data_IF_390583937996
#
_entry.id   IF_390583937996
#
_cell.length_a   1.000
_cell.length_b   1.000
_cell.length_c   1.000
_cell.angle_alpha   90.00
_cell.angle_beta   90.00
_cell.angle_gamma   90.00
#
_symmetry.space_group_name_H-M   'P 1'
#
loop_
_entity.id
_entity.type
_entity.pdbx_description
1 polymer ?
#
# COMPACT_ATOMS: atom_id res chain seq x y z
N UNK A 1 -7.55 -6.32 -16.11
CA UNK A 1 -6.35 -6.01 -15.67
C UNK A 1 -5.88 -7.30 -15.00
N UNK A 2 -4.33 -7.47 -15.43
CA UNK A 2 -3.72 -8.65 -14.70
C UNK A 2 -2.96 -7.66 -13.25
N UNK A 3 -2.99 -8.23 -12.36
CA UNK A 3 -2.07 -7.76 -11.31
C UNK A 3 -0.87 -8.61 -11.21
N UNK A 4 0.37 -8.00 -10.41
CA UNK A 4 1.44 -8.59 -10.65
C UNK A 4 1.41 -8.84 -9.04
N UNK A 5 0.95 -9.84 -8.06
CA UNK A 5 1.20 -10.11 -7.02
C UNK A 5 2.46 -11.17 -6.26
N UNK A 6 3.31 -11.20 -7.37
CA UNK A 6 3.82 -12.54 -7.29
C UNK A 6 5.52 -11.96 -7.17
N UNK A 7 5.57 -10.74 -7.75
CA UNK A 7 6.94 -10.75 -8.00
C UNK A 7 7.19 -9.69 -6.86
N UNK A 8 8.49 -9.86 -5.98
CA UNK A 8 9.01 -8.74 -5.06
C UNK A 8 9.83 -7.71 -5.79
N UNK A 9 9.20 -6.67 -5.61
CA UNK A 9 10.13 -5.62 -5.87
C UNK A 9 11.35 -5.41 -5.16
N UNK A 10 12.61 -5.21 -5.56
CA UNK A 10 13.68 -4.52 -4.92
C UNK A 10 13.92 -3.06 -4.52
N UNK A 11 13.77 -2.86 -3.41
CA UNK A 11 13.28 -1.60 -2.42
C UNK A 11 14.73 -1.33 -2.37
N UNK A 12 15.75 -1.90 -2.56
CA UNK A 12 17.21 -1.07 -1.76
C UNK A 12 17.65 -0.20 -2.44
N UNK A 13 18.03 0.88 -1.54
CA UNK A 13 18.41 2.70 -1.82
C UNK A 13 17.03 3.11 -2.25
N UNK A 14 15.99 2.58 -2.21
CA UNK A 14 15.03 3.39 -2.51
C UNK A 14 13.90 4.13 -0.60
N UNK A 15 15.17 3.77 0.09
CA UNK A 15 14.86 4.90 1.33
C UNK A 15 13.49 3.88 2.15
N UNK A 16 13.61 2.59 2.13
CA UNK A 16 12.51 2.22 2.89
C UNK A 16 13.42 1.76 4.54
N UNK A 17 12.55 2.23 5.73
CA UNK A 17 13.05 2.33 6.57
C UNK A 17 13.72 0.89 6.90
N UNK A 18 12.46 -0.79 7.11
CA UNK A 18 13.26 -1.90 7.03
C UNK A 18 13.94 -2.58 6.30
N UNK A 19 13.76 -1.69 5.17
CA UNK A 19 15.75 -2.95 4.15
C UNK A 19 16.94 -2.00 4.61
N UNK A 20 16.82 -0.43 4.68
CA UNK A 20 17.89 0.11 5.28
C UNK A 20 18.28 -0.05 6.54
N UNK A 21 17.39 -0.64 7.28
CA UNK A 21 18.18 -0.92 8.72
C UNK A 21 18.31 -2.23 8.51
N UNK A 22 17.83 -3.30 8.05
CA UNK A 22 18.44 -4.76 7.84
C UNK A 22 19.57 -4.14 7.54
N UNK A 23 20.41 -3.95 6.67
CA UNK A 23 21.65 -3.46 5.98
C UNK A 23 22.42 -2.78 6.88
N UNK A 24 22.05 -1.58 8.01
CA UNK A 24 22.53 -1.20 8.25
C UNK A 24 23.22 -2.17 9.84
N UNK A 25 22.26 -3.13 10.23
CA UNK A 25 22.91 -3.57 11.56
C UNK A 25 23.45 -4.83 11.11
N UNK A 26 23.08 -5.51 9.61
CA UNK A 26 24.62 -6.26 9.33
C UNK A 26 24.45 -6.30 7.56
N UNK A 27 25.83 -5.72 7.08
CA UNK A 27 26.17 -5.54 6.03
C UNK A 27 26.20 -6.62 4.84
N UNK A 28 26.40 -7.89 5.99
CA UNK A 28 26.52 -9.29 5.46
C UNK A 28 25.57 -9.60 5.16
N UNK A 29 23.95 -9.05 5.38
CA UNK A 29 23.15 -9.97 4.97
C UNK A 29 23.13 -10.76 3.22
N UNK A 30 22.87 -12.17 3.87
CA UNK A 30 22.59 -12.92 2.43
C UNK A 30 21.31 -12.68 1.46
N UNK A 31 21.65 -13.20 0.18
CA UNK A 31 20.59 -12.96 -0.70
C UNK A 31 19.49 -13.48 -0.54
N UNK A 32 18.29 -12.92 -0.81
CA UNK A 32 17.13 -13.55 -0.58
C UNK A 32 16.29 -13.16 0.80
N UNK A 33 16.88 -12.99 1.78
CA UNK A 33 16.57 -12.69 3.47
C UNK A 33 15.99 -11.14 3.38
N UNK A 34 14.75 -11.44 3.73
CA UNK A 34 13.34 -10.77 3.49
C UNK A 34 13.25 -9.83 5.18
N UNK A 35 13.65 -8.62 5.36
CA UNK A 35 13.12 -8.25 6.66
C UNK A 35 11.29 -7.88 7.13
N UNK A 36 11.30 -8.42 7.97
CA UNK A 36 9.89 -8.66 8.92
C UNK A 36 9.81 -7.66 9.76
N UNK A 37 10.51 -6.22 10.01
CA UNK A 37 10.54 -5.56 11.29
C UNK A 37 8.98 -4.30 11.00
N UNK A 38 8.62 -3.86 9.48
CA UNK A 38 7.94 -2.88 9.55
C UNK A 38 6.90 -3.87 8.55
N UNK A 39 5.43 -3.04 9.30
CA UNK A 39 4.27 -3.73 8.29
C UNK A 39 3.88 -3.50 7.11
N UNK A 40 5.13 -3.13 5.73
CA UNK A 40 4.59 -2.80 4.97
C UNK A 40 4.71 -3.65 3.70
N UNK A 41 4.08 -3.65 2.62
CA UNK A 41 4.01 -4.55 1.28
C UNK A 41 5.30 -4.79 0.35
N UNK A 42 5.13 -5.82 0.21
CA UNK A 42 6.40 -6.27 -1.35
C UNK A 42 6.13 -6.66 -2.28
N UNK A 43 4.99 -6.07 -2.48
CA UNK A 43 4.36 -6.51 -4.16
C UNK A 43 3.87 -5.18 -4.33
N UNK A 44 3.32 -5.31 -6.09
CA UNK A 44 3.12 -3.83 -6.59
C UNK A 44 2.25 -3.52 -6.27
N UNK A 45 1.99 -2.22 -6.03
CA UNK A 45 0.35 -1.70 -6.09
C UNK A 45 -0.40 -2.26 -7.80
N UNK A 46 -1.75 -2.32 -7.10
CA UNK A 46 -2.46 -2.48 -8.49
C UNK A 46 -2.22 -1.50 -9.21
N UNK A 47 -2.28 -1.53 -10.90
CA UNK A 47 -2.10 -0.25 -11.56
C UNK A 47 -3.36 0.72 -11.82
N UNK A 48 -4.40 0.70 -11.07
CA UNK A 48 -5.32 1.77 -10.43
C UNK A 48 -4.99 2.45 -10.24
N UNK A 49 -4.40 1.96 -8.70
CA UNK A 49 -3.82 3.08 -7.70
C UNK A 49 -2.62 4.41 -8.23
N UNK A 50 -2.17 3.45 -9.16
CA UNK A 50 -0.80 4.38 -10.17
C UNK A 50 -1.60 5.30 -10.96
N UNK A 51 -2.20 4.85 -11.80
CA UNK A 51 -3.20 6.14 -12.82
C UNK A 51 -3.80 6.59 -11.99
N UNK A 52 -4.56 6.27 -10.79
CA UNK A 52 -5.02 7.52 -10.12
C UNK A 52 -4.61 8.32 -9.50
N UNK A 53 -3.22 8.08 -9.01
CA UNK A 53 -2.26 9.38 -8.23
C UNK A 53 -1.63 10.41 -9.53
N UNK A 54 -1.10 9.19 -10.64
CA UNK A 54 -1.01 10.05 -11.15
C UNK A 54 -1.97 11.23 -12.05
N UNK A 55 -3.24 10.71 -12.12
CA UNK A 55 -4.36 11.64 -12.62
C UNK A 55 -4.46 12.93 -11.23
N UNK A 56 -4.49 12.75 -10.43
CA UNK A 56 -4.57 13.32 -9.06
C UNK A 56 -3.45 14.64 -9.60
N UNK A 57 -1.96 14.08 -9.29
CA UNK A 57 -0.70 15.00 -9.55
C UNK A 57 -0.51 15.88 -10.60
N UNK A 58 -1.38 15.02 -12.20
CA UNK A 58 -1.36 16.00 -13.31
C UNK A 58 -2.02 17.68 -12.72
N UNK A 59 -3.07 17.30 -11.94
CA UNK A 59 -4.82 18.56 -11.88
C UNK A 59 -4.18 19.25 -10.40
N UNK A 60 -3.74 18.80 -9.55
CA UNK A 60 -3.70 19.37 -8.33
C UNK A 60 -2.35 20.32 -7.98
N UNK A 61 -2.41 20.82 -7.13
CA UNK A 61 -1.58 21.94 -6.14
C UNK A 61 -1.74 20.99 -4.87
N UNK A 62 -0.40 20.72 -4.42
CA UNK A 62 0.10 19.74 -3.66
C UNK A 62 0.08 20.84 -2.43
N UNK A 63 -0.92 21.19 -1.52
CA UNK A 63 -1.28 22.08 -0.50
C UNK A 63 -2.23 21.40 0.53
N UNK A 64 -2.18 22.28 1.54
CA UNK A 64 -3.15 22.10 2.48
C UNK A 64 -4.57 21.57 2.18
N UNK A 65 -5.46 20.19 2.12
CA UNK A 65 -6.28 19.75 1.58
C UNK A 65 -7.15 19.34 2.97
N UNK A 66 -8.59 19.88 3.00
CA UNK A 66 -9.62 19.12 3.81
C UNK A 66 -9.88 17.28 3.39
N UNK A 67 -10.92 16.86 4.07
CA UNK A 67 -11.56 15.43 3.31
C UNK A 67 -12.53 16.10 2.27
N UNK A 68 -13.00 15.65 0.93
CA UNK A 68 -13.46 15.64 0.25
C UNK A 68 -14.84 14.51 0.46
N UNK A 69 -16.02 15.46 -0.64
CA UNK A 69 -17.15 14.41 -0.53
C UNK A 69 -16.86 13.07 -1.08
N UNK A 70 -16.10 13.34 -2.18
CA UNK A 70 -15.54 11.69 -3.09
C UNK A 70 -15.11 11.06 -1.95
N UNK A 71 -14.25 11.68 -1.09
CA UNK A 71 -13.23 10.77 -0.52
C UNK A 71 -14.06 9.95 0.62
N UNK A 72 -14.89 11.08 1.21
CA UNK A 72 -16.08 10.32 2.46
C UNK A 72 -16.50 9.37 1.74
N UNK A 73 -17.64 9.52 0.52
CA UNK A 73 -18.51 8.37 -0.21
C UNK A 73 -17.49 7.27 -0.09
N UNK A 74 -15.86 7.26 -0.67
CA UNK A 74 -15.18 6.07 -0.82
C UNK A 74 -15.00 5.09 0.33
N UNK A 75 -15.14 6.20 1.67
CA UNK A 75 -14.51 5.09 2.93
C UNK A 75 -15.87 4.64 2.83
N UNK A 76 -17.15 5.58 2.93
CA UNK A 76 -18.95 4.88 3.21
C UNK A 76 -18.36 3.41 2.33
N UNK A 77 -18.29 3.68 1.36
CA UNK A 77 -18.32 2.41 0.65
C UNK A 77 -17.86 0.97 1.04
N UNK A 78 -16.35 1.17 0.97
CA UNK A 78 -15.62 0.77 1.45
C UNK A 78 -16.16 -0.15 3.02
N UNK A 79 -16.21 0.89 3.81
CA UNK A 79 -17.12 0.05 5.35
C UNK A 79 -18.02 -0.72 4.61
N UNK A 80 -19.29 -0.51 4.28
CA UNK A 80 -20.29 -1.21 3.83
C UNK A 80 -20.28 -2.76 3.29
N UNK A 81 -18.81 -2.73 1.90
CA UNK A 81 -18.65 -3.80 1.47
C UNK A 81 -18.12 -4.98 2.75
N UNK A 82 -17.02 -4.36 3.95
CA UNK A 82 -16.26 -5.16 4.66
C UNK A 82 -17.33 -5.11 5.61
N UNK A 83 -18.65 -4.62 5.91
CA UNK A 83 -19.37 -5.44 6.83
C UNK A 83 -20.46 -6.67 6.30
N UNK A 84 -20.79 -6.03 4.86
CA UNK A 84 -21.38 -7.17 4.15
C UNK A 84 -20.47 -8.67 3.82
N UNK A 85 -19.00 -8.38 3.91
CA UNK A 85 -18.37 -9.31 4.30
C UNK A 85 -18.26 -10.33 5.24
N UNK A 86 -18.43 -9.44 6.44
CA UNK A 86 -18.05 -9.85 8.07
C UNK A 86 -19.39 -10.66 8.26
N UNK A 87 -20.78 -10.11 7.79
CA UNK A 87 -22.00 -10.87 8.13
C UNK A 87 -22.20 -11.84 7.09
N UNK A 88 -21.22 -12.43 5.74
CA UNK A 88 -21.66 -13.48 5.01
C UNK A 88 -20.59 -14.45 5.71
N UNK A 89 -19.73 -14.33 6.76
CA UNK A 89 -19.07 -14.82 7.50
C UNK A 89 -19.27 -15.51 8.65
N UNK A 90 -20.27 -14.90 9.07
CA UNK A 90 -20.74 -15.10 10.41
C UNK A 90 -19.92 -14.10 11.54
N UNK A 91 -19.49 -13.17 10.95
CA UNK A 91 -18.43 -12.69 12.29
C UNK A 91 -19.08 -11.42 12.33
N UNK A 92 -20.16 -10.88 13.11
CA UNK A 92 -20.50 -10.05 13.86
C UNK A 92 -19.37 -9.04 15.09
N UNK A 93 -19.26 -8.12 14.02
CA UNK A 93 -18.34 -6.76 15.26
C UNK A 93 -19.24 -6.55 16.06
#
# INVERSE_FOLDING_TARGET
MKYDFETRVDRTGQGSIKWEKMYEKNPNVADGVVPLSVADMELKHPPQLIEGLKKHLDKAILGYTGPTDSYKESVKKLDEKTSQFWHKKGMDS
#
